data_IF_958157499648
#
_entry.id   IF_958157499648
#
_cell.length_a   1.000
_cell.length_b   1.000
_cell.length_c   1.000
_cell.angle_alpha   90.00
_cell.angle_beta   90.00
_cell.angle_gamma   90.00
#
_symmetry.space_group_name_H-M   'P 1'
#
loop_
_entity.id
_entity.type
_entity.pdbx_description
1 polymer ?
#
# COMPACT_ATOMS: atom_id res chain seq x y z
N UNK A 1 6.99 -23.17 2.06
CA UNK A 1 7.46 -22.91 0.70
C UNK A 1 7.22 -21.05 0.39
N UNK A 2 7.81 -20.76 1.26
CA UNK A 2 7.82 -18.95 1.05
C UNK A 2 9.17 -18.61 0.12
N UNK A 3 10.00 -19.46 -0.41
CA UNK A 3 10.90 -18.94 -1.31
C UNK A 3 10.23 -19.27 -2.50
N UNK A 4 8.90 -19.67 -3.25
CA UNK A 4 8.81 -19.87 -4.54
C UNK A 4 7.72 -18.33 -4.86
N UNK A 5 7.20 -17.97 -4.06
CA UNK A 5 6.13 -16.86 -4.23
C UNK A 5 7.35 -15.40 -4.63
N UNK A 6 8.60 -15.54 -4.14
CA UNK A 6 9.25 -14.67 -4.34
C UNK A 6 10.55 -14.69 -5.45
N UNK A 7 10.24 -15.60 -5.86
CA UNK A 7 11.11 -16.09 -7.27
C UNK A 7 10.19 -15.37 -8.34
N UNK A 8 9.28 -15.46 -8.45
CA UNK A 8 8.12 -14.76 -9.84
C UNK A 8 7.95 -13.31 -8.95
N UNK A 9 8.19 -12.57 -7.99
CA UNK A 9 8.06 -11.40 -8.27
C UNK A 9 8.99 -10.66 -8.49
N UNK A 10 10.44 -11.15 -8.08
CA UNK A 10 11.51 -10.78 -8.34
C UNK A 10 11.90 -10.67 -10.11
N UNK A 11 11.48 -11.86 -10.36
CA UNK A 11 11.14 -12.35 -12.17
C UNK A 11 9.82 -10.80 -12.88
N UNK A 12 9.39 -10.31 -12.29
CA UNK A 12 8.36 -9.73 -12.05
C UNK A 12 8.82 -8.50 -12.14
N UNK A 13 9.62 -8.11 -11.19
CA UNK A 13 10.10 -6.69 -10.92
C UNK A 13 11.80 -6.27 -12.01
N UNK A 14 12.57 -7.71 -12.43
CA UNK A 14 13.55 -7.69 -12.99
C UNK A 14 13.20 -7.36 -14.42
N UNK A 15 11.36 -7.46 -14.91
CA UNK A 15 11.88 -7.18 -16.35
C UNK A 15 10.69 -5.71 -16.38
N UNK A 16 10.84 -5.06 -15.36
CA UNK A 16 10.69 -3.75 -15.03
C UNK A 16 11.97 -2.72 -15.09
N UNK A 17 12.25 -1.82 -15.75
CA UNK A 17 13.56 -1.24 -15.88
C UNK A 17 13.51 -0.08 -14.22
N UNK A 18 11.88 0.25 -14.61
CA UNK A 18 11.52 1.44 -12.93
C UNK A 18 10.54 0.97 -12.95
N UNK A 19 10.36 0.64 -11.53
CA UNK A 19 8.97 0.03 -11.12
C UNK A 19 8.66 1.54 -10.71
N UNK A 20 7.16 1.70 -11.06
CA UNK A 20 6.36 2.78 -10.11
C UNK A 20 6.05 2.66 -8.86
N UNK A 21 5.62 3.34 -7.53
CA UNK A 21 5.30 2.94 -6.34
C UNK A 21 4.45 4.28 -6.63
N UNK A 22 3.06 4.53 -6.37
CA UNK A 22 2.08 5.39 -5.77
C UNK A 22 1.40 4.45 -4.71
N UNK A 23 2.22 6.15 -3.14
CA UNK A 23 1.58 5.83 -2.27
C UNK A 23 0.44 6.63 -1.94
N UNK A 24 -1.16 6.39 -1.57
CA UNK A 24 -2.33 6.56 -1.53
C UNK A 24 -1.81 7.15 -0.32
N UNK A 25 -2.57 9.09 0.01
CA UNK A 25 -2.67 9.30 1.24
C UNK A 25 -3.82 10.52 1.32
N UNK A 26 -4.25 10.38 2.57
CA UNK A 26 -5.44 11.21 2.95
C UNK A 26 -5.23 11.42 4.55
N UNK A 27 -6.54 12.56 5.09
CA UNK A 27 -6.40 13.15 6.01
C UNK A 27 -6.75 11.55 7.49
N UNK A 28 -5.87 11.94 8.34
CA UNK A 28 -5.62 11.11 9.12
C UNK A 28 -4.98 9.64 9.15
N UNK A 29 -4.32 9.64 7.98
CA UNK A 29 -3.40 8.60 7.81
C UNK A 29 -2.04 8.76 9.05
N UNK A 30 -1.32 7.59 9.04
CA UNK A 30 0.18 7.55 9.94
C UNK A 30 0.68 7.80 8.95
N UNK A 31 1.58 9.57 9.17
CA UNK A 31 3.09 9.61 8.44
C UNK A 31 4.23 8.66 8.52
N UNK A 32 4.60 7.95 9.39
CA UNK A 32 5.47 7.53 9.22
C UNK A 32 5.53 6.24 8.76
N UNK A 33 4.02 5.31 8.55
CA UNK A 33 3.67 4.28 7.70
C UNK A 33 4.36 4.75 6.22
N UNK A 34 3.92 5.50 5.54
CA UNK A 34 3.92 6.26 3.90
C UNK A 34 5.35 7.05 3.96
N UNK A 35 5.64 7.69 4.63
CA UNK A 35 7.15 8.42 4.71
C UNK A 35 8.32 7.99 4.76
N UNK A 36 8.22 6.42 5.54
CA UNK A 36 9.59 5.64 5.89
C UNK A 36 9.49 4.78 4.76
N UNK A 37 8.77 4.59 4.35
CA UNK A 37 8.51 3.25 3.13
C UNK A 37 8.75 4.75 1.77
N UNK A 38 8.43 6.06 1.57
CA UNK A 38 9.11 6.73 0.70
C UNK A 38 10.67 6.96 0.59
N UNK A 39 10.67 7.27 2.37
CA UNK A 39 12.34 7.55 2.11
C UNK A 39 13.38 6.12 2.05
N UNK A 40 12.80 5.00 2.33
CA UNK A 40 12.73 3.79 2.24
C UNK A 40 13.40 3.08 0.42
N UNK A 41 12.29 3.56 -0.20
CA UNK A 41 12.21 2.96 -2.18
C UNK A 41 13.23 4.32 -2.54
N UNK A 42 13.10 5.72 -2.37
CA UNK A 42 14.00 6.46 -2.38
C UNK A 42 15.54 6.03 -2.66
N UNK A 43 15.95 5.84 -1.17
CA UNK A 43 16.86 5.04 -1.16
C UNK A 43 17.46 4.05 -1.78
N UNK A 44 16.67 2.97 -1.99
CA UNK A 44 17.19 1.85 -2.42
C UNK A 44 17.00 2.26 -4.02
N UNK A 45 16.17 3.06 -4.47
CA UNK A 45 16.03 2.93 -6.03
C UNK A 45 17.74 3.86 -6.56
N UNK A 46 17.96 5.14 -5.84
CA UNK A 46 19.02 5.67 -5.97
C UNK A 46 20.30 4.59 -5.60
N UNK A 47 19.97 4.22 -4.80
CA UNK A 47 21.78 3.17 -4.40
C UNK A 47 21.40 2.18 -6.01
N UNK A 48 20.49 1.38 -6.38
CA UNK A 48 20.50 0.70 -7.49
C UNK A 48 21.41 1.14 -8.65
N UNK A 49 20.36 2.46 -8.67
CA UNK A 49 21.31 3.49 -9.72
C UNK A 49 22.71 3.68 -10.01
N UNK A 50 23.10 3.80 -8.50
CA UNK A 50 23.83 4.07 -8.38
C UNK A 50 25.59 2.90 -9.01
N UNK A 51 25.13 2.05 -8.53
CA UNK A 51 25.59 0.40 -8.45
C UNK A 51 25.34 -0.47 -9.49
N UNK A 52 25.03 -0.35 -10.10
CA UNK A 52 24.24 -1.13 -11.66
C UNK A 52 24.49 -0.32 -12.40
N UNK A 53 25.01 0.99 -12.37
CA UNK A 53 25.19 1.82 -13.90
C UNK A 53 23.84 2.23 -14.55
N UNK A 54 22.90 1.66 -14.25
CA UNK A 54 21.36 2.40 -14.99
C UNK A 54 21.46 3.70 -14.97
N UNK A 55 20.92 4.03 -16.30
CA UNK A 55 20.11 5.45 -16.01
C UNK A 55 19.38 6.18 -15.47
N UNK A 56 18.56 5.20 -14.35
CA UNK A 56 17.46 5.96 -13.98
C UNK A 56 17.62 5.32 -12.69
N UNK A 57 16.28 5.11 -11.75
CA UNK A 57 16.51 5.15 -10.56
C UNK A 57 15.75 3.86 -10.60
N UNK A 58 15.93 2.42 -9.73
CA UNK A 58 15.23 1.55 -9.69
C UNK A 58 13.52 1.59 -9.44
N UNK A 59 13.35 2.68 -8.35
CA UNK A 59 12.06 2.83 -8.05
C UNK A 59 11.81 4.83 -8.60
N UNK A 60 10.30 5.01 -9.00
CA UNK A 60 9.78 6.16 -8.56
C UNK A 60 8.89 6.28 -8.24
N UNK A 61 9.00 6.43 -7.03
CA UNK A 61 7.94 6.39 -5.75
C UNK A 61 7.32 8.20 -5.69
N UNK A 62 5.84 8.00 -5.37
CA UNK A 62 4.92 9.37 -5.43
C UNK A 62 3.66 9.22 -4.32
N UNK A 63 3.56 10.09 -3.50
CA UNK A 63 2.62 10.32 -2.54
C UNK A 63 1.50 10.60 -3.74
N UNK A 64 0.14 10.47 -3.55
CA UNK A 64 -1.22 11.01 -4.47
C UNK A 64 -2.44 11.01 -2.94
N UNK A 65 -2.75 12.31 -3.12
CA UNK A 65 -4.00 12.42 -2.99
C UNK A 65 -5.46 12.28 -3.91
N UNK A 66 -6.48 12.05 -3.37
CA UNK A 66 -7.46 11.84 -4.20
C UNK A 66 -7.45 13.40 -5.31
N UNK A 67 -7.14 13.90 -5.15
CA UNK A 67 -7.63 15.46 -5.83
C UNK A 67 -5.89 16.21 -6.22
N UNK A 68 -4.93 16.06 -5.58
CA UNK A 68 -3.32 16.58 -5.33
C UNK A 68 -3.30 17.68 -4.39
N UNK A 69 -4.68 17.83 -3.47
CA UNK A 69 -4.50 18.55 -2.50
C UNK A 69 -3.89 18.04 -1.25
N UNK A 70 -2.96 19.06 0.03
CA UNK A 70 -2.40 18.58 0.83
C UNK A 70 -3.53 18.22 1.95
N UNK A 71 -3.06 17.09 2.80
CA UNK A 71 -4.17 15.83 3.43
C UNK A 71 -3.51 16.16 4.95
N UNK A 72 -4.11 16.12 6.09
CA UNK A 72 -3.66 16.21 7.73
C UNK A 72 -3.51 14.96 8.12
N UNK A 73 -2.41 14.51 8.44
CA UNK A 73 -1.98 13.26 8.62
C UNK A 73 -2.62 13.60 10.50
N UNK A 74 -2.68 12.05 10.80
CA UNK A 74 -3.13 12.17 12.28
C UNK A 74 -2.51 12.98 13.69
N UNK A 75 -0.88 13.49 13.04
CA UNK A 75 -0.38 14.22 14.34
C UNK A 75 -0.58 16.17 13.98
N UNK A 76 -1.43 16.33 13.33
CA UNK A 76 -1.26 17.47 12.55
C UNK A 76 -0.72 18.15 11.85
N UNK A 77 0.67 16.97 11.00
CA UNK A 77 1.67 17.44 10.21
C UNK A 77 0.48 17.70 8.76
N UNK A 78 0.76 19.03 7.88
CA UNK A 78 -0.06 18.48 6.85
C UNK A 78 0.96 18.60 5.53
N UNK A 79 0.75 17.18 4.83
CA UNK A 79 1.54 16.55 3.50
C UNK A 79 0.90 17.01 2.50
N UNK A 80 2.03 17.94 1.45
CA UNK A 80 1.80 17.96 0.18
C UNK A 80 2.29 17.31 -0.49
N UNK A 81 1.40 16.26 -1.21
CA UNK A 81 1.20 15.16 -2.30
C UNK A 81 1.90 15.51 -3.55
N UNK A 82 2.31 14.79 -4.04
CA UNK A 82 3.32 14.84 -5.36
C UNK A 82 2.64 15.24 -6.54
N UNK A 83 0.99 14.57 -6.21
CA UNK A 83 0.24 14.74 -7.61
C UNK A 83 -1.42 14.08 -6.98
N UNK A 84 -2.61 14.55 -7.89
CA UNK A 84 -3.44 13.83 -7.80
C UNK A 84 -3.81 12.10 -8.11
N UNK A 85 -4.12 11.73 -7.73
CA UNK A 85 -4.59 10.17 -7.56
C UNK A 85 -5.30 9.97 -9.23
N UNK A 86 -5.85 10.91 -9.01
CA UNK A 86 -7.29 11.12 -11.24
C UNK A 86 -6.04 11.10 -11.80
N UNK A 87 -4.67 12.00 -11.85
CA UNK A 87 -4.29 11.82 -12.80
C UNK A 87 -2.71 10.80 -13.21
N UNK A 88 -3.30 9.74 -12.81
CA UNK A 88 -2.34 8.70 -12.06
C UNK A 88 -2.84 7.16 -12.98
N UNK A 89 -2.57 7.45 -14.35
CA UNK A 89 -2.94 6.14 -15.55
C UNK A 89 -2.84 4.86 -14.95
N UNK A 90 -1.35 4.64 -14.75
CA UNK A 90 -1.02 3.72 -14.32
C UNK A 90 -0.29 3.49 -13.43
N UNK A 91 0.47 2.21 -12.13
CA UNK A 91 1.51 2.62 -11.15
C UNK A 91 1.49 1.04 -11.56
N UNK A 92 2.83 0.57 -10.80
CA UNK A 92 3.22 -1.25 -10.75
C UNK A 92 2.39 -1.21 -9.08
N UNK A 93 2.99 -0.50 -8.45
CA UNK A 93 2.38 -0.66 -6.92
C UNK A 93 1.49 0.50 -6.33
N UNK A 94 0.34 -0.11 -6.09
CA UNK A 94 0.04 1.09 -4.99
C UNK A 94 -0.42 0.76 -2.91
N UNK A 95 0.33 1.43 -2.49
CA UNK A 95 0.26 1.38 -1.16
C UNK A 95 -0.74 2.58 -0.35
N UNK A 96 -1.35 2.14 0.57
CA UNK A 96 -2.12 2.12 1.59
C UNK A 96 -1.74 2.42 2.80
N UNK A 97 -1.54 3.39 3.26
CA UNK A 97 -1.25 3.23 4.89
C UNK A 97 -2.27 3.20 5.74
N UNK A 98 -1.97 3.36 7.06
CA UNK A 98 -2.66 2.61 8.19
C UNK A 98 -3.67 4.20 8.33
N UNK A 99 -5.11 3.57 8.64
CA UNK A 99 -6.56 4.43 8.87
C UNK A 99 -5.92 5.08 10.69
N UNK A 100 -5.67 6.03 11.62
CA UNK A 100 -6.07 6.28 12.58
C UNK A 100 -7.59 7.35 12.81
N UNK A 101 -8.48 6.22 13.39
CA UNK A 101 -9.88 7.29 14.62
C UNK A 101 -10.57 6.27 13.49
N UNK A 102 -11.49 7.01 13.40
CA UNK A 102 -12.56 5.87 13.06
C UNK A 102 -12.61 5.67 11.32
N UNK A 103 -12.35 4.59 11.50
CA UNK A 103 -12.08 3.38 10.17
C UNK A 103 -13.53 3.52 9.56
N UNK A 104 -14.81 3.78 9.59
CA UNK A 104 -15.73 3.75 8.78
C UNK A 104 -16.20 5.30 7.90
N UNK A 105 -16.21 5.93 8.78
CA UNK A 105 -16.02 7.64 8.51
C UNK A 105 -14.84 7.79 7.61
N UNK A 106 -13.79 7.09 7.81
CA UNK A 106 -12.35 7.26 6.76
C UNK A 106 -12.74 6.79 5.25
N UNK A 107 -13.02 5.56 5.61
CA UNK A 107 -13.58 4.52 4.47
C UNK A 107 -14.79 5.86 3.30
N UNK A 108 -16.23 5.64 3.97
CA UNK A 108 -16.91 6.78 3.85
C UNK A 108 -16.31 8.07 2.83
N UNK A 109 -15.36 9.18 3.85
CA UNK A 109 -14.87 9.96 2.84
C UNK A 109 -14.16 9.47 2.01
N UNK A 110 -13.50 8.72 1.64
CA UNK A 110 -12.51 8.00 0.52
C UNK A 110 -13.27 6.99 -0.58
N UNK A 111 -14.10 7.20 -0.44
CA UNK A 111 -15.17 5.91 -1.57
C UNK A 111 -14.01 5.82 -2.60
N UNK A 112 -13.94 7.00 -3.26
CA UNK A 112 -13.47 7.41 -4.71
C UNK A 112 -11.96 6.77 -4.59
N UNK A 113 -10.85 6.45 -3.46
CA UNK A 113 -10.25 5.69 -3.19
C UNK A 113 -10.39 4.77 -3.75
N UNK A 114 -11.15 4.03 -2.76
CA UNK A 114 -11.86 2.37 -3.23
C UNK A 114 -11.87 2.11 -4.54
N UNK A 115 -12.29 2.71 -5.03
CA UNK A 115 -12.70 2.56 -6.76
C UNK A 115 -11.36 2.63 -7.26
N UNK A 116 -10.43 3.54 -7.20
CA UNK A 116 -9.39 3.64 -7.88
C UNK A 116 -8.40 2.75 -7.55
N UNK A 117 -8.36 1.94 -6.23
CA UNK A 117 -7.92 0.81 -5.68
C UNK A 117 -8.22 -0.25 -6.56
N UNK A 118 -9.98 -0.43 -6.95
CA UNK A 118 -10.35 -1.88 -7.34
C UNK A 118 -9.64 -1.56 -8.77
N UNK A 119 -9.96 -0.70 -9.44
CA UNK A 119 -9.35 -0.33 -11.49
C UNK A 119 -7.94 -0.60 -11.24
N UNK A 120 -7.16 -0.25 -10.18
CA UNK A 120 -5.44 -0.60 -10.43
C UNK A 120 -5.34 -2.03 -10.41
N UNK A 121 -6.03 -2.56 -9.17
CA UNK A 121 -5.87 -4.29 -9.32
C UNK A 121 -6.06 -4.89 -10.48
N UNK A 122 -7.46 -4.58 -11.16
CA UNK A 122 -8.02 -4.64 -12.31
C UNK A 122 -6.97 -5.05 -13.32
N UNK A 123 -5.97 -3.82 -13.07
CA UNK A 123 -5.25 -3.37 -14.16
C UNK A 123 -3.89 -4.66 -14.01
N UNK A 124 -3.99 -4.82 -13.19
CA UNK A 124 -2.38 -5.66 -12.49
C UNK A 124 -1.47 -4.90 -11.80
N UNK A 125 -1.90 -3.87 -11.29
CA UNK A 125 -1.02 -3.24 -10.23
C UNK A 125 -0.85 -4.45 -8.91
N UNK A 126 0.48 -4.42 -8.15
CA UNK A 126 0.83 -4.75 -6.81
C UNK A 126 -0.29 -3.68 -5.73
N UNK A 127 -1.20 -4.46 -5.02
CA UNK A 127 -1.97 -3.20 -4.19
C UNK A 127 -1.46 -3.79 -2.32
N UNK A 128 -0.87 -2.56 -1.76
CA UNK A 128 -0.46 -2.87 -0.33
C UNK A 128 -1.49 -2.53 0.67
N UNK A 129 -1.51 -2.87 1.80
CA UNK A 129 -2.44 -2.47 2.58
C UNK A 129 -2.04 -2.72 3.97
N UNK A 130 -1.12 -1.46 4.33
CA UNK A 130 -0.55 -1.61 5.80
C UNK A 130 -1.62 -1.08 7.35
N UNK A 131 -0.97 -2.59 7.95
CA UNK A 131 -2.21 -2.04 9.17
C UNK A 131 -3.69 -2.07 9.21
N UNK A 132 -4.45 -0.95 9.65
CA UNK A 132 -5.69 -0.46 9.10
C UNK A 132 -5.57 -0.56 7.59
N UNK A 133 -5.06 0.38 6.41
CA UNK A 133 -4.89 0.40 5.23
C UNK A 133 -5.66 -0.42 4.59
N UNK A 134 -5.47 -2.14 5.34
CA UNK A 134 -6.38 -3.25 4.62
C UNK A 134 -7.46 -2.97 4.81
N UNK A 135 -8.46 -2.34 5.28
CA UNK A 135 -10.19 -2.13 5.31
C UNK A 135 -10.23 -1.58 3.57
N UNK A 136 -9.16 -0.62 3.22
CA UNK A 136 -9.53 -0.15 2.08
C UNK A 136 -9.71 -1.30 0.89
N UNK A 137 -8.73 -2.01 1.30
CA UNK A 137 -8.58 -3.22 0.25
C UNK A 137 -9.91 -4.08 0.07
N UNK A 138 -10.24 -4.35 1.63
CA UNK A 138 -11.23 -5.10 1.71
C UNK A 138 -12.65 -4.31 1.27
N UNK A 139 -12.52 -2.95 1.60
CA UNK A 139 -14.25 -2.48 0.79
C UNK A 139 -14.15 -2.34 -0.54
N UNK A 140 -13.14 -2.84 -1.08
CA UNK A 140 -12.81 -2.37 -2.65
C UNK A 140 -12.89 -4.12 -3.30
N UNK A 141 -13.41 -4.90 -2.28
CA UNK A 141 -13.42 -6.56 -2.60
C UNK A 141 -12.74 -7.42 -2.92
N UNK A 142 -10.87 -6.69 -3.16
CA UNK A 142 -9.81 -7.68 -2.66
C UNK A 142 -9.24 -8.38 -2.20
N UNK A 143 -10.00 -8.82 -0.90
CA UNK A 143 -9.34 -9.66 -0.35
C UNK A 143 -10.54 -10.72 0.24
N UNK A 144 -11.45 -10.77 -0.91
CA UNK A 144 -12.52 -11.74 -1.02
C UNK A 144 -11.93 -13.07 -1.05
N UNK A 145 -11.97 -13.97 -0.67
CA UNK A 145 -11.25 -15.64 -0.58
C UNK A 145 -9.34 -15.25 -0.38
N UNK A 146 -8.96 -14.33 -0.18
CA UNK A 146 -7.72 -14.28 0.40
C UNK A 146 -6.92 -14.29 1.30
N UNK A 147 -5.91 -14.35 1.62
CA UNK A 147 -5.31 -14.34 2.79
C UNK A 147 -5.12 -12.64 2.81
N UNK A 148 -5.25 -12.27 4.13
CA UNK A 148 -5.13 -11.03 4.59
C UNK A 148 -4.42 -11.14 6.00
N UNK A 149 -3.66 -9.82 6.47
CA UNK A 149 -3.75 -9.63 7.84
C UNK A 149 -4.03 -8.06 7.84
N UNK A 150 -4.35 -7.64 9.31
CA UNK A 150 -4.39 -6.07 9.87
C UNK A 150 -3.67 -5.80 11.55
N UNK A 151 -4.14 -4.85 11.36
CA UNK A 151 -4.27 -4.89 12.80
C UNK A 151 -4.88 -5.78 14.19
N UNK A 152 -3.99 -6.65 14.84
CA UNK A 152 -4.36 -7.18 15.76
C UNK A 152 -5.60 -6.96 16.80
N UNK A 153 -5.69 -5.65 17.12
CA UNK A 153 -7.17 -4.88 18.12
C UNK A 153 -8.41 -4.92 16.91
N UNK A 154 -8.28 -4.58 15.74
CA UNK A 154 -9.28 -5.00 14.77
C UNK A 154 -9.60 -6.28 13.99
N UNK A 155 -9.02 -7.14 14.82
CA UNK A 155 -9.19 -8.39 13.99
C UNK A 155 -11.16 -8.99 14.29
N UNK A 156 -11.17 -8.36 15.38
CA UNK A 156 -12.91 -8.73 15.52
C UNK A 156 -13.95 -7.95 14.30
N UNK A 157 -13.56 -6.46 14.48
CA UNK A 157 -14.26 -5.58 13.55
C UNK A 157 -13.82 -6.28 11.83
N UNK A 158 -13.08 -6.32 11.44
CA UNK A 158 -12.58 -6.93 10.20
C UNK A 158 -13.45 -8.18 9.85
N UNK A 159 -13.42 -9.38 10.74
CA UNK A 159 -13.88 -10.47 10.52
C UNK A 159 -15.74 -10.22 10.39
N UNK A 160 -15.92 -9.38 11.27
CA UNK A 160 -17.47 -8.86 11.62
C UNK A 160 -17.94 -8.37 10.02
N UNK A 161 -16.93 -7.35 9.76
CA UNK A 161 -17.14 -6.99 7.88
C UNK A 161 -16.84 -7.26 7.12
N UNK A 162 -16.14 -8.13 7.06
CA UNK A 162 -15.71 -8.78 5.72
C UNK A 162 -15.13 -10.51 5.77
N UNK A 163 -16.38 -10.98 5.90
CA UNK A 163 -16.48 -12.67 6.21
C UNK A 163 -15.39 -13.71 4.95
N UNK A 164 -15.80 -12.88 4.05
CA UNK A 164 -14.87 -13.85 3.08
C UNK A 164 -13.63 -13.75 3.06
N UNK A 165 -13.00 -13.13 4.05
CA UNK A 165 -11.45 -12.78 3.81
C UNK A 165 -10.82 -14.10 4.32
N UNK A 166 -9.90 -14.56 4.16
CA UNK A 166 -9.23 -15.46 5.22
C UNK A 166 -7.97 -14.49 5.88
N UNK A 167 -8.95 -14.40 6.76
CA UNK A 167 -7.87 -13.20 7.60
C UNK A 167 -6.82 -13.59 8.92
N UNK A 168 -5.43 -13.94 8.91
CA UNK A 168 -4.37 -14.58 9.34
C UNK A 168 -3.83 -13.41 10.31
N UNK A 169 -4.43 -13.11 11.28
CA UNK A 169 -3.52 -11.71 12.51
C UNK A 169 -2.35 -12.11 13.30
N UNK A 170 -2.24 -13.68 12.94
CA UNK A 170 -0.85 -14.54 13.64
C UNK A 170 0.07 -14.10 12.72
N UNK A 171 0.03 -13.25 11.57
CA UNK A 171 1.04 -13.02 10.16
C UNK A 171 0.90 -11.68 10.30
N UNK A 172 2.35 -11.39 10.68
CA UNK A 172 3.02 -9.66 10.32
C UNK A 172 3.04 -9.38 8.88
N UNK A 173 3.14 -10.49 7.70
CA UNK A 173 2.77 -9.97 6.27
C UNK A 173 2.07 -11.09 5.63
N UNK A 174 1.48 -10.85 4.91
CA UNK A 174 0.16 -11.54 3.94
C UNK A 174 0.91 -11.36 1.99
N UNK A 175 1.00 -11.95 1.86
CA UNK A 175 1.01 -12.13 0.11
C UNK A 175 -0.60 -13.13 -0.72
N UNK A 176 -0.89 -12.46 -1.56
CA UNK A 176 -1.59 -13.92 -1.54
C UNK A 176 -2.22 -13.11 -3.44
N UNK A 177 -1.20 -13.60 -4.41
CA UNK A 177 -1.59 -12.91 -5.91
C UNK A 177 -1.01 -11.83 -5.88
N UNK A 178 -1.69 -10.72 -6.41
CA UNK A 178 -1.38 -8.93 -6.28
C UNK A 178 -1.55 -8.19 -5.30
N UNK A 179 -2.16 -8.91 -3.72
CA UNK A 179 -2.04 -8.59 -2.60
C UNK A 179 -1.07 -8.68 -1.41
N UNK A 180 -0.64 -7.56 -1.01
CA UNK A 180 0.20 -7.33 0.16
C UNK A 180 -0.63 -6.79 1.37
N UNK A 181 -0.62 -7.37 2.57
CA UNK A 181 -0.83 -7.23 3.82
C UNK A 181 0.09 -6.92 4.59
N UNK A 182 0.06 -6.36 6.12
CA UNK A 182 1.03 -6.10 7.06
C UNK A 182 0.20 -5.78 8.22
N UNK A 183 0.87 -6.44 9.56
CA UNK A 183 -0.25 -6.38 10.84
C UNK A 183 0.16 -4.62 11.39
N UNK A 184 0.84 -4.12 10.76
CA UNK A 184 0.99 -2.79 11.43
C UNK A 184 1.81 -2.36 12.48
N UNK A 185 1.94 -1.26 12.71
CA UNK A 185 3.53 -0.85 13.92
C UNK A 185 4.29 -0.35 13.23
N UNK A 186 5.60 -1.70 13.28
CA UNK A 186 6.71 -0.90 12.35
C UNK A 186 6.80 -2.06 11.36
N UNK A 187 5.69 -2.98 10.83
CA UNK A 187 5.52 -3.82 9.86
C UNK A 187 5.59 -3.38 8.45
N UNK A 188 5.31 -2.04 8.31
CA UNK A 188 5.50 -0.83 7.11
C UNK A 188 7.03 -0.84 6.72
N UNK A 189 7.72 -1.15 7.29
CA UNK A 189 9.47 -1.75 6.85
C UNK A 189 9.50 -3.11 6.04
N UNK A 190 8.81 -3.78 6.89
CA UNK A 190 8.47 -5.22 6.19
C UNK A 190 8.12 -5.30 4.99
N UNK A 191 6.98 -4.59 5.09
CA UNK A 191 5.89 -3.91 3.26
C UNK A 191 7.02 -3.70 2.39
N UNK A 192 8.05 -2.35 3.01
CA UNK A 192 8.48 -1.74 1.95
C UNK A 192 10.15 -2.60 1.53
N UNK A 193 10.35 -3.67 2.26
CA UNK A 193 11.25 -4.49 1.82
C UNK A 193 10.89 -5.53 1.52
N UNK A 194 9.74 -6.15 1.49
CA UNK A 194 8.81 -7.23 0.58
C UNK A 194 9.25 -6.82 -0.92
#
# INVERSE_FOLDING_TARGET
NKRHNIGHFRQFLQGLGMVTVTIVVFDRALAASFIGINDLLYFAGNSYQRYSGQSKPGFQVRLASWDGRPVNVMNGLAITPHCSLQDIDRSDVYLVPTITGDIEATLEQNAHVIQALKKAADQGSLIGGNSAGSFFLAEAGLLDGKKATTQRRLTDLFRERYPLVDLRPEQFLTHDGNILCDAGGSSWFDLGLY
#
